data_IF_787753242950
#
_entry.id   IF_787753242950
#
_cell.length_a   1.000
_cell.length_b   1.000
_cell.length_c   1.000
_cell.angle_alpha   90.00
_cell.angle_beta   90.00
_cell.angle_gamma   90.00
#
_symmetry.space_group_name_H-M   'P 1'
#
loop_
_entity.id
_entity.type
_entity.pdbx_description
1 polymer ?
#
# COMPACT_ATOMS: atom_id res chain seq x y z
N UNK A 1 -27.14 0.70 66.93
CA UNK A 1 -27.11 1.07 66.08
C UNK A 1 -26.01 0.39 64.47
N UNK A 2 -25.27 -0.13 65.64
CA UNK A 2 -23.81 -1.16 64.71
C UNK A 2 -24.62 -2.20 63.59
N UNK A 3 -25.55 -2.77 64.27
CA UNK A 3 -26.12 -3.85 62.81
C UNK A 3 -26.29 -3.28 61.56
N UNK A 4 -27.24 -1.79 61.59
CA UNK A 4 -27.42 -1.08 60.94
C UNK A 4 -26.85 -0.65 59.36
N UNK A 5 -25.82 -0.29 60.25
CA UNK A 5 -24.99 0.56 59.56
C UNK A 5 -23.88 -0.79 58.62
N UNK A 6 -23.88 -1.99 59.19
CA UNK A 6 -23.12 -3.00 58.77
C UNK A 6 -23.43 -3.50 57.05
N UNK A 7 -24.72 -3.37 57.40
CA UNK A 7 -25.74 -3.99 56.64
C UNK A 7 -25.85 -3.72 55.55
N UNK A 8 -26.05 -2.23 55.82
CA UNK A 8 -26.10 -0.69 54.53
C UNK A 8 -24.99 -1.00 53.82
N UNK A 9 -23.49 -0.67 54.43
CA UNK A 9 -22.12 -0.78 54.02
C UNK A 9 -22.04 -2.45 52.96
N UNK A 10 -22.64 -3.31 53.23
CA UNK A 10 -22.22 -4.55 52.79
C UNK A 10 -23.51 -4.65 51.31
N UNK A 11 -24.51 -3.61 51.49
CA UNK A 11 -25.27 -2.96 50.47
C UNK A 11 -25.12 -2.74 49.24
N UNK A 12 -24.43 -1.25 49.91
CA UNK A 12 -23.73 -0.54 48.93
C UNK A 12 -22.52 -1.07 47.96
N UNK A 13 -21.85 -2.18 48.96
CA UNK A 13 -20.65 -2.78 48.04
C UNK A 13 -20.49 -3.78 46.80
N UNK A 14 -22.15 -4.41 46.96
CA UNK A 14 -22.65 -5.40 46.64
C UNK A 14 -23.24 -4.70 44.76
N UNK A 15 -23.43 -3.60 45.67
CA UNK A 15 -24.43 -3.13 44.27
C UNK A 15 -23.06 -2.28 43.30
N UNK A 16 -21.99 -1.76 44.06
CA UNK A 16 -20.58 -1.31 43.41
C UNK A 16 -19.77 -2.48 42.30
N UNK A 17 -19.98 -3.41 43.18
CA UNK A 17 -19.11 -4.89 42.39
C UNK A 17 -20.26 -5.10 41.02
N UNK A 18 -21.19 -5.42 41.47
CA UNK A 18 -22.69 -5.52 40.61
C UNK A 18 -22.69 -4.68 39.17
N UNK A 19 -22.17 -3.34 39.49
CA UNK A 19 -22.01 -2.16 38.46
C UNK A 19 -20.77 -2.17 37.37
N UNK A 20 -19.31 -2.35 38.31
CA UNK A 20 -18.43 -2.94 37.61
C UNK A 20 -18.68 -3.95 36.95
N UNK A 21 -19.16 -4.96 36.75
CA UNK A 21 -18.90 -6.65 36.44
C UNK A 21 -20.03 -6.17 34.95
N UNK A 22 -21.33 -5.10 35.31
CA UNK A 22 -21.86 -4.78 33.73
C UNK A 22 -21.07 -3.91 32.98
N UNK A 23 -20.12 -2.97 33.23
CA UNK A 23 -19.50 -1.74 32.28
C UNK A 23 -18.62 -2.99 31.28
N UNK A 24 -18.17 -4.06 32.00
CA UNK A 24 -16.83 -5.20 30.85
C UNK A 24 -17.34 -5.97 30.09
N UNK A 25 -18.31 -6.02 29.68
CA UNK A 25 -18.92 -6.80 28.83
C UNK A 25 -19.47 -6.56 27.58
N UNK A 26 -19.01 -5.31 27.26
CA UNK A 26 -19.34 -4.70 25.91
C UNK A 26 -18.30 -3.93 25.23
N UNK A 27 -17.30 -4.38 25.38
CA UNK A 27 -16.15 -4.42 23.97
C UNK A 27 -16.23 -5.28 22.84
N UNK A 28 -16.96 -4.90 22.11
CA UNK A 28 -16.83 -6.13 20.66
C UNK A 28 -15.23 -6.11 20.93
N UNK A 29 -14.71 -6.88 20.99
CA UNK A 29 -13.53 -7.29 20.05
C UNK A 29 -14.08 -7.20 18.84
N UNK A 30 -13.81 -6.09 18.37
CA UNK A 30 -13.49 -6.76 16.55
C UNK A 30 -11.84 -6.55 16.45
N UNK A 31 -11.81 -8.03 16.64
CA UNK A 31 -10.53 -8.53 16.24
C UNK A 31 -10.71 -9.77 14.81
N UNK A 32 -10.39 -8.96 13.71
CA UNK A 32 -10.76 -9.76 12.56
C UNK A 32 -11.29 -8.96 11.43
N UNK A 33 -10.46 -7.67 10.59
CA UNK A 33 -10.72 -8.16 9.22
C UNK A 33 -9.53 -7.01 9.23
N UNK A 34 -8.07 -8.11 8.97
CA UNK A 34 -7.01 -6.92 8.04
C UNK A 34 -7.70 -6.84 6.69
N UNK A 35 -8.26 -6.44 5.67
CA UNK A 35 -9.08 -6.57 4.47
C UNK A 35 -7.42 -6.33 3.66
N UNK A 36 -6.67 -7.05 3.20
CA UNK A 36 -5.17 -6.55 2.31
C UNK A 36 -6.11 -6.11 1.36
N UNK A 37 -6.30 -4.23 1.26
CA UNK A 37 -7.36 -3.67 -0.36
C UNK A 37 -6.14 -4.48 -1.24
N UNK A 38 -7.02 -4.96 -2.25
CA UNK A 38 -6.38 -4.89 -3.93
C UNK A 38 -6.99 -3.53 -4.30
N UNK A 39 -6.35 -2.89 -5.03
CA UNK A 39 -6.52 -1.59 -6.18
C UNK A 39 -6.45 -1.53 -7.18
N UNK A 40 -5.94 -2.77 -8.04
CA UNK A 40 -6.20 -2.71 -9.18
C UNK A 40 -7.22 -2.81 -10.43
N UNK A 41 -7.71 -1.59 -10.90
CA UNK A 41 -8.66 -1.70 -11.97
C UNK A 41 -8.32 -2.20 -13.33
N UNK A 42 -9.11 -2.94 -13.79
CA UNK A 42 -8.97 -3.25 -15.12
C UNK A 42 -10.00 -1.92 -16.11
N UNK A 43 -9.54 -1.02 -16.35
CA UNK A 43 -10.02 -0.43 -17.23
C UNK A 43 -10.16 -0.63 -18.29
N UNK A 44 -10.87 -1.07 -19.60
CA UNK A 44 -10.66 -1.52 -21.01
C UNK A 44 -10.49 0.34 -21.77
N UNK A 45 -11.27 1.16 -21.79
CA UNK A 45 -11.39 2.20 -22.46
C UNK A 45 -9.88 2.98 -22.16
N UNK A 46 -9.23 2.84 -20.70
CA UNK A 46 -7.54 3.44 -20.99
C UNK A 46 -6.83 2.39 -22.11
N UNK A 47 -6.82 1.06 -21.70
CA UNK A 47 -6.30 0.13 -22.16
C UNK A 47 -6.36 -0.08 -23.30
N UNK A 48 -7.13 0.84 -24.15
CA UNK A 48 -7.14 0.71 -25.90
C UNK A 48 -6.75 2.04 -26.23
N UNK A 49 -6.22 2.80 -25.51
CA UNK A 49 -5.61 3.88 -25.85
C UNK A 49 -3.85 3.50 -25.59
N UNK A 50 -3.57 2.82 -25.23
CA UNK A 50 -2.26 2.17 -24.92
C UNK A 50 -1.57 2.11 -26.12
N UNK A 51 -0.61 2.32 -26.81
CA UNK A 51 0.23 2.11 -27.87
C UNK A 51 0.83 0.88 -27.76
N UNK A 52 0.30 -0.19 -28.30
CA UNK A 52 1.01 -1.77 -28.18
C UNK A 52 2.62 -1.67 -29.44
N UNK A 53 3.72 -2.37 -28.25
CA UNK A 53 4.29 -2.45 -29.04
C UNK A 53 4.45 -3.51 -30.56
N UNK A 54 4.44 -3.78 -31.69
CA UNK A 54 4.44 -5.10 -32.60
C UNK A 54 5.00 -6.22 -32.02
N UNK A 55 4.82 -7.50 -32.21
CA UNK A 55 5.03 -8.53 -31.74
C UNK A 55 6.09 -8.56 -32.50
N UNK A 56 7.52 -9.36 -31.73
CA UNK A 56 9.07 -9.57 -32.24
C UNK A 56 8.63 -10.10 -33.64
N UNK A 57 9.58 -9.95 -34.79
CA UNK A 57 9.28 -10.72 -35.82
C UNK A 57 9.94 -12.20 -35.88
N UNK A 58 9.38 -12.86 -36.54
CA UNK A 58 10.60 -14.44 -36.81
C UNK A 58 11.76 -14.30 -36.67
N UNK A 59 12.74 -14.70 -36.02
CA UNK A 59 13.83 -14.89 -35.33
C UNK A 59 14.13 -14.38 -34.52
N UNK A 60 14.20 -13.21 -33.79
CA UNK A 60 14.05 -12.15 -32.86
C UNK A 60 14.14 -12.72 -31.59
N UNK A 61 12.47 -13.78 -31.59
CA UNK A 61 13.03 -15.07 -30.36
C UNK A 61 13.77 -15.56 -30.00
N UNK A 62 14.68 -16.37 -30.81
CA UNK A 62 15.64 -16.98 -30.73
C UNK A 62 16.81 -16.47 -30.35
N UNK A 63 16.86 -15.34 -30.35
CA UNK A 63 17.92 -14.57 -29.59
C UNK A 63 17.41 -14.24 -28.08
N UNK A 64 16.33 -14.62 -27.46
CA UNK A 64 16.49 -14.58 -25.87
C UNK A 64 17.23 -15.79 -25.31
N UNK A 65 17.21 -15.50 -24.42
CA UNK A 65 18.18 -16.20 -23.11
C UNK A 65 17.06 -17.45 -22.63
N UNK A 66 17.03 -18.44 -22.47
CA UNK A 66 16.44 -20.10 -22.37
C UNK A 66 15.95 -19.24 -20.73
N UNK A 67 16.26 -18.54 -19.75
CA UNK A 67 15.97 -17.90 -18.53
C UNK A 67 16.88 -16.73 -18.51
N UNK A 68 15.57 -15.63 -17.91
CA UNK A 68 16.07 -14.50 -17.21
C UNK A 68 15.88 -14.21 -16.09
N UNK A 69 16.50 -13.25 -15.41
CA UNK A 69 15.98 -12.87 -13.74
C UNK A 69 16.32 -11.89 -13.68
N UNK A 70 15.20 -10.68 -13.23
CA UNK A 70 15.23 -9.18 -12.57
C UNK A 70 15.79 -9.69 -11.94
N UNK A 71 15.75 -9.80 -10.41
CA UNK A 71 15.67 -10.13 -9.03
C UNK A 71 16.98 -9.62 -8.73
N UNK A 72 18.36 -9.68 -9.00
CA UNK A 72 19.45 -9.01 -9.03
C UNK A 72 18.91 -7.34 -8.95
N UNK A 73 18.31 -6.82 -9.50
CA UNK A 73 17.69 -5.15 -9.95
C UNK A 73 16.60 -4.95 -8.99
N UNK A 74 16.02 -6.15 -7.94
CA UNK A 74 14.57 -5.17 -7.71
C UNK A 74 15.35 -4.78 -6.15
N UNK A 75 14.40 -3.98 -5.68
CA UNK A 75 14.62 -4.38 -4.50
C UNK A 75 13.94 -5.02 -3.53
N UNK A 76 14.00 -5.08 -2.05
CA UNK A 76 13.22 -5.82 -1.06
C UNK A 76 12.15 -5.65 -1.15
N UNK A 77 11.29 -6.76 -0.86
CA UNK A 77 10.13 -6.27 -0.88
C UNK A 77 9.19 -5.91 0.07
N UNK A 78 8.01 -5.38 0.29
CA UNK A 78 7.71 -4.27 1.61
C UNK A 78 5.80 -4.74 1.36
N UNK A 79 5.46 -4.08 2.27
CA UNK A 79 4.55 -4.45 2.68
C UNK A 79 3.39 -2.92 2.08
N UNK A 80 2.17 -3.16 1.79
CA UNK A 80 1.30 -2.17 0.93
C UNK A 80 -0.15 -1.53 2.12
N UNK A 81 0.10 -2.39 3.47
CA UNK A 81 -0.87 -2.43 4.66
C UNK A 81 -1.78 -2.66 4.05
N UNK A 82 -3.21 -1.93 4.41
CA UNK A 82 -4.30 -2.11 3.84
C UNK A 82 -5.18 -1.21 3.37
N UNK A 83 -4.01 -0.90 2.40
CA UNK A 83 -4.55 0.56 1.55
C UNK A 83 -4.24 -0.16 0.11
N UNK A 84 -5.64 0.36 -1.00
CA UNK A 84 -5.87 -0.34 -2.24
C UNK A 84 -4.30 0.21 -3.08
N UNK A 85 -3.46 0.05 -2.67
CA UNK A 85 -2.19 1.24 -3.53
C UNK A 85 -1.13 0.54 -4.08
N UNK A 86 -1.51 -1.05 -4.24
CA UNK A 86 -0.86 -2.57 -4.98
C UNK A 86 -0.70 -1.89 -6.50
N UNK A 87 -1.09 -0.71 -7.17
CA UNK A 87 -0.21 -0.60 -8.74
C UNK A 87 0.56 0.49 -8.70
N UNK A 88 0.59 1.52 -7.27
CA UNK A 88 1.98 2.30 -6.94
C UNK A 88 3.29 1.62 -6.46
N UNK A 89 2.61 0.24 -5.99
CA UNK A 89 3.57 -0.61 -5.72
C UNK A 89 4.29 -1.53 -6.66
N UNK A 90 3.36 -1.42 -7.77
CA UNK A 90 4.00 -2.46 -8.95
C UNK A 90 4.96 -1.56 -9.71
N UNK A 91 4.39 -0.41 -9.96
CA UNK A 91 4.89 0.34 -10.91
C UNK A 91 5.99 1.40 -10.73
N UNK A 92 5.38 2.17 -9.10
CA UNK A 92 6.95 2.98 -8.90
C UNK A 92 7.73 1.84 -8.38
N UNK A 93 7.53 1.33 -6.82
CA UNK A 93 8.45 1.02 -6.25
C UNK A 93 9.27 -0.50 -6.82
N UNK A 94 8.44 -1.13 -7.46
CA UNK A 94 9.17 -2.15 -8.42
C UNK A 94 9.49 -2.18 -9.52
N UNK A 95 8.73 -1.81 -10.43
CA UNK A 95 9.27 -1.67 -12.08
C UNK A 95 10.36 -0.51 -11.89
N UNK A 96 9.93 0.82 -11.77
CA UNK A 96 11.00 1.72 -11.90
C UNK A 96 12.06 1.84 -11.06
N UNK A 97 11.90 1.00 -10.15
CA UNK A 97 13.56 0.88 -8.98
C UNK A 97 14.19 -0.25 -10.47
N UNK A 98 13.48 -1.34 -10.37
CA UNK A 98 14.37 -2.34 -11.19
C UNK A 98 14.70 -1.51 -12.83
N UNK A 99 13.99 -0.89 -13.30
CA UNK A 99 15.03 -0.31 -14.70
C UNK A 99 15.84 0.67 -14.38
N UNK A 100 15.55 1.54 -13.31
CA UNK A 100 16.93 2.64 -13.21
C UNK A 100 18.51 1.38 -11.96
N UNK A 101 18.39 0.34 -11.75
CA UNK A 101 19.11 -0.55 -11.21
C UNK A 101 19.60 -0.86 -12.10
N UNK A 102 19.11 -1.45 -13.20
CA UNK A 102 19.16 -2.70 -13.84
C UNK A 102 19.95 -0.99 -15.17
N UNK A 103 19.85 -0.06 -15.50
CA UNK A 103 20.47 1.34 -16.37
C UNK A 103 21.64 1.42 -15.51
N UNK A 104 21.78 1.67 -14.45
CA UNK A 104 23.26 1.92 -13.61
C UNK A 104 23.95 1.08 -13.20
N UNK A 105 23.39 -0.46 -13.76
CA UNK A 105 24.25 -1.71 -13.01
C UNK A 105 24.08 -2.03 -11.39
N UNK A 106 23.51 -1.69 -10.65
CA UNK A 106 23.28 -1.73 -9.27
C UNK A 106 22.41 -3.23 -9.40
N UNK A 107 23.26 -3.92 -8.27
CA UNK A 107 22.75 -5.62 -8.20
C UNK A 107 22.94 -5.92 -6.86
N UNK A 108 22.93 -4.98 -5.41
CA UNK A 108 23.11 -5.05 -4.31
C UNK A 108 21.84 -4.61 -3.74
N UNK A 109 21.02 -5.65 -3.26
CA UNK A 109 19.26 -5.31 -2.84
C UNK A 109 19.37 -3.56 -1.57
N UNK A 110 20.25 -3.73 -0.54
CA UNK A 110 19.82 -2.81 0.17
C UNK A 110 20.40 -1.20 -0.64
N UNK A 111 21.57 -1.23 -1.43
CA UNK A 111 21.28 0.07 -2.54
C UNK A 111 20.07 0.62 -3.20
N UNK A 112 19.53 -0.45 -3.90
CA UNK A 112 18.26 -0.36 -4.69
C UNK A 112 17.40 -0.16 -3.70
N UNK A 113 17.55 -0.75 -2.63
CA UNK A 113 16.18 -0.46 -1.70
C UNK A 113 16.33 0.74 -0.99
N UNK A 114 17.13 1.00 -0.77
CA UNK A 114 17.73 2.61 -0.48
C UNK A 114 17.37 4.08 -1.46
N UNK A 115 17.33 3.39 -2.49
CA UNK A 115 17.23 3.99 -4.31
C UNK A 115 15.64 3.73 -4.78
N UNK A 116 14.63 3.02 -3.95
CA UNK A 116 13.40 2.42 -4.44
C UNK A 116 12.84 4.23 -4.36
N UNK A 117 11.44 3.94 -5.30
CA UNK A 117 10.74 4.97 -5.61
C UNK A 117 9.34 4.87 -4.59
N UNK A 118 9.02 6.07 -4.38
CA UNK A 118 7.54 5.97 -3.29
C UNK A 118 6.58 5.56 -4.06
N UNK A 119 5.81 4.46 -4.24
CA UNK A 119 4.76 3.95 -4.75
C UNK A 119 3.29 4.96 -3.82
N UNK A 120 3.73 5.26 -2.60
CA UNK A 120 2.33 6.33 -2.10
C UNK A 120 2.53 7.68 -2.82
N UNK A 121 3.84 8.20 -3.19
CA UNK A 121 3.50 9.09 -4.09
C UNK A 121 2.88 9.29 -5.80
N UNK A 122 3.19 8.13 -6.18
CA UNK A 122 2.42 7.72 -7.48
C UNK A 122 1.00 7.80 -7.01
N UNK A 123 0.33 7.08 -5.96
CA UNK A 123 -0.77 6.64 -6.14
C UNK A 123 -1.12 7.90 -5.57
N UNK A 124 -0.77 8.86 -4.71
CA UNK A 124 -1.44 10.67 -4.26
C UNK A 124 -1.23 11.08 -5.32
N UNK A 125 -0.29 10.82 -6.59
CA UNK A 125 -0.65 12.23 -7.48
C UNK A 125 -1.97 11.50 -8.56
N UNK A 126 -2.28 10.15 -8.23
CA UNK A 126 -3.34 9.02 -9.16
C UNK A 126 -5.36 9.71 -8.76
N UNK A 127 -4.74 9.41 -7.04
CA UNK A 127 -6.16 9.01 -6.92
C UNK A 127 -7.12 10.02 -6.33
N UNK A 128 -8.61 10.02 -6.47
CA UNK A 128 -9.71 11.12 -6.54
C UNK A 128 -8.92 11.82 -5.22
N UNK A 129 -9.76 13.45 -5.08
CA UNK A 129 -9.20 13.79 -4.14
C UNK A 129 -10.64 13.41 -2.72
N UNK A 130 -11.90 12.97 -3.32
CA UNK A 130 -12.25 12.51 -1.77
C UNK A 130 -11.75 10.78 -1.63
N UNK A 131 -10.96 9.95 -2.18
CA UNK A 131 -10.39 9.12 -2.03
C UNK A 131 -9.51 9.15 -0.48
N UNK A 132 -10.39 9.47 0.21
CA UNK A 132 -9.44 9.97 1.93
C UNK A 132 -8.56 8.56 2.52
N UNK A 133 -9.20 7.30 2.28
CA UNK A 133 -8.51 6.01 2.70
C UNK A 133 -7.64 5.18 1.81
N UNK A 134 -7.39 5.75 0.80
CA UNK A 134 -6.57 5.38 -0.10
C UNK A 134 -6.61 3.94 -0.72
N UNK A 135 -8.18 3.37 -0.85
CA UNK A 135 -8.79 2.00 -1.00
C UNK A 135 -9.60 2.25 -2.08
N UNK A 136 -9.73 3.07 -2.63
CA UNK A 136 -10.56 3.17 -4.18
C UNK A 136 -9.51 2.24 -5.39
N UNK A 137 -8.52 2.45 -5.20
CA UNK A 137 -7.48 1.87 -6.30
C UNK A 137 -7.38 2.79 -7.70
N UNK A 138 -6.51 2.23 -8.23
CA UNK A 138 -6.27 2.97 -10.00
C UNK A 138 -6.10 2.09 -10.77
N UNK A 139 -6.13 2.34 -12.36
CA UNK A 139 -5.61 1.57 -13.46
C UNK A 139 -4.34 1.51 -13.93
N UNK A 140 -3.20 0.53 -14.58
CA UNK A 140 -2.21 0.74 -14.89
C UNK A 140 -1.68 1.71 -15.54
N UNK A 141 -2.57 2.26 -16.45
CA UNK A 141 -2.45 3.07 -17.71
C UNK A 141 -2.75 4.85 -17.47
N UNK A 142 -3.71 5.35 -16.11
CA UNK A 142 -3.49 6.25 -15.83
C UNK A 142 -1.90 6.56 -14.81
N UNK A 143 -1.81 5.45 -14.10
CA UNK A 143 -0.11 5.34 -13.42
C UNK A 143 0.73 5.15 -14.24
N UNK A 144 0.85 5.07 -15.16
CA UNK A 144 2.12 5.00 -16.06
C UNK A 144 1.93 6.16 -16.74
N UNK A 145 1.16 7.21 -17.49
CA UNK A 145 0.91 8.00 -17.66
C UNK A 145 1.36 9.77 -16.81
N UNK A 146 0.57 9.17 -15.38
CA UNK A 146 0.90 9.92 -14.47
C UNK A 146 2.74 10.09 -13.82
N UNK A 147 3.40 8.84 -13.92
CA UNK A 147 4.90 8.68 -13.83
C UNK A 147 5.23 8.94 -14.78
N UNK A 148 4.92 9.30 -16.39
CA UNK A 148 5.38 9.58 -17.53
C UNK A 148 5.82 11.07 -17.47
N UNK A 149 4.72 11.63 -16.94
CA UNK A 149 4.08 12.71 -17.01
C UNK A 149 4.66 13.98 -15.68
N UNK A 150 4.58 13.84 -14.85
CA UNK A 150 5.00 14.12 -14.00
C UNK A 150 6.16 13.78 -13.02
N UNK A 151 6.90 12.28 -12.98
CA UNK A 151 7.89 11.32 -12.31
C UNK A 151 7.18 11.20 -11.20
N UNK A 152 7.95 10.09 -10.25
CA UNK A 152 7.97 10.07 -9.13
C UNK A 152 9.26 9.96 -8.01
N UNK A 153 8.98 10.36 -6.77
CA UNK A 153 10.31 10.73 -5.44
C UNK A 153 10.54 9.49 -5.59
N UNK A 154 11.76 9.21 -4.86
CA UNK A 154 12.22 8.18 -4.19
C UNK A 154 10.84 8.14 -2.55
N UNK A 155 11.41 7.08 -2.24
CA UNK A 155 10.82 6.49 -0.91
C UNK A 155 10.74 7.34 0.49
N UNK A 156 12.52 7.58 -0.08
CA UNK A 156 12.80 8.40 1.50
C UNK A 156 12.38 10.48 1.24
N UNK A 157 12.04 10.17 0.23
CA UNK A 157 11.62 11.73 -0.13
C UNK A 157 10.31 11.60 -0.28
N UNK A 158 9.25 11.01 0.08
CA UNK A 158 7.77 10.89 0.11
C UNK A 158 7.15 9.65 1.00
N UNK A 159 7.83 9.32 2.00
CA UNK A 159 7.43 8.27 3.09
C UNK A 159 5.71 8.03 3.92
N UNK A 160 5.37 8.95 3.32
CA UNK A 160 3.83 8.91 3.79
C UNK A 160 2.87 7.93 3.01
N UNK A 161 2.13 6.97 3.98
CA UNK A 161 1.26 5.90 3.51
C UNK A 161 0.15 6.39 3.09
N UNK A 162 -0.68 7.14 3.01
CA UNK A 162 -1.91 7.78 2.66
C UNK A 162 -2.26 9.07 3.20
N UNK A 163 -2.77 10.17 2.49
CA UNK A 163 -3.15 11.92 2.78
C UNK A 163 -1.67 12.42 2.57
N UNK A 164 -0.40 12.07 2.16
CA UNK A 164 0.36 12.91 3.12
C UNK A 164 0.65 13.86 1.80
N UNK A 165 0.88 14.89 2.28
CA UNK A 165 0.94 16.20 1.55
C UNK A 165 2.33 16.15 0.61
N UNK A 166 1.85 16.56 -0.59
CA UNK A 166 2.56 16.61 -1.56
C UNK A 166 2.92 18.25 -1.82
N UNK A 167 4.30 18.98 -1.44
CA UNK A 167 4.65 20.44 -1.74
C UNK A 167 4.96 20.49 -2.96
N UNK A 168 4.56 21.13 -3.97
CA UNK A 168 4.59 21.16 -5.24
C UNK A 168 5.76 22.29 -5.48
#
# INVERSE_FOLDING_TARGET
MTKIMYIQKIQTNVCIIAICFLIHTINPANAQTLPNAKGCKFNLKTYEKVDLIPPPKRGEQDALPKKYSLKQYAPEPKNQGDYGTCVGWALAYAARTIQIAKHYGWKHSVLITDNAFSPYFLYEKIKKSNDLKCNEGTDLAAALDTMKNNGVLKFNEYEYTCNGSITQ
#
